data_IF_885636544588
#
_entry.id   IF_885636544588
#
_cell.length_a   1.000
_cell.length_b   1.000
_cell.length_c   1.000
_cell.angle_alpha   90.00
_cell.angle_beta   90.00
_cell.angle_gamma   90.00
#
_symmetry.space_group_name_H-M   'P 1'
#
loop_
_entity.id
_entity.type
_entity.pdbx_description
1 polymer ?
#
# COMPACT_ATOMS: atom_id res chain seq x y z
N UNK A 1 -18.06 2.85 9.82
CA UNK A 1 -17.51 2.38 9.27
C UNK A 1 -16.08 2.68 9.39
N UNK A 2 -14.73 1.71 9.26
CA UNK A 2 -13.49 2.25 8.97
C UNK A 2 -13.57 2.30 7.46
N UNK A 3 -12.06 3.48 7.61
CA UNK A 3 -11.75 3.62 6.14
C UNK A 3 -9.97 3.35 6.30
N UNK A 4 -9.84 2.99 5.03
CA UNK A 4 -8.37 2.75 4.84
C UNK A 4 -8.39 3.16 3.34
N UNK A 5 -7.13 4.08 3.83
CA UNK A 5 -6.29 5.19 2.49
C UNK A 5 -5.40 4.01 1.96
N UNK A 6 -5.20 4.83 0.44
CA UNK A 6 -4.25 4.00 -0.45
C UNK A 6 -3.14 5.27 -1.09
N UNK A 7 -2.37 4.86 -1.33
CA UNK A 7 -1.16 6.07 -2.02
C UNK A 7 -0.36 5.61 -2.55
N UNK A 8 0.32 6.35 -3.62
CA UNK A 8 1.61 5.75 -4.82
C UNK A 8 2.17 6.78 -5.03
N UNK A 9 3.69 6.21 -4.59
CA UNK A 9 4.59 7.62 -4.49
C UNK A 9 5.18 7.70 -6.12
N UNK A 10 5.23 7.33 -7.19
CA UNK A 10 6.09 7.58 -8.26
C UNK A 10 5.83 8.67 -8.42
N UNK A 11 5.00 9.67 -8.46
CA UNK A 11 5.27 11.11 -8.70
C UNK A 11 5.65 11.67 -7.99
N UNK A 12 5.64 11.54 -6.80
CA UNK A 12 5.74 12.45 -5.25
C UNK A 12 7.23 12.48 -4.66
N UNK A 13 7.61 13.75 -4.27
CA UNK A 13 8.58 14.05 -3.31
C UNK A 13 8.33 13.28 -2.00
N UNK A 14 9.27 13.00 -1.11
CA UNK A 14 8.85 12.60 -0.15
C UNK A 14 8.13 13.91 1.10
N UNK A 15 8.25 15.28 0.52
CA UNK A 15 7.77 16.37 1.35
C UNK A 15 5.94 16.32 0.46
N UNK A 16 6.09 16.03 -1.15
CA UNK A 16 4.37 15.77 -1.69
C UNK A 16 3.82 14.65 -0.59
N UNK A 17 4.63 13.59 -0.58
CA UNK A 17 3.99 12.45 0.34
C UNK A 17 3.76 12.68 1.45
N UNK A 18 4.12 13.30 2.23
CA UNK A 18 4.22 13.35 3.68
C UNK A 18 3.00 14.38 4.02
N UNK A 19 3.25 14.99 3.26
CA UNK A 19 1.91 16.56 3.11
C UNK A 19 0.17 15.73 2.88
N UNK A 20 0.54 14.81 1.72
CA UNK A 20 -0.88 13.82 1.80
C UNK A 20 -1.69 13.32 2.50
N UNK A 21 -0.39 12.26 3.28
CA UNK A 21 -0.58 11.52 4.13
C UNK A 21 -1.24 12.49 5.44
N UNK A 22 -0.84 13.37 5.85
CA UNK A 22 -1.61 14.27 6.82
C UNK A 22 -2.77 15.04 6.34
N UNK A 23 -2.63 15.03 5.16
CA UNK A 23 -4.27 15.88 4.97
C UNK A 23 -5.24 14.65 4.78
N UNK A 24 -4.90 13.76 4.74
CA UNK A 24 -5.83 12.62 4.72
C UNK A 24 -5.67 11.87 6.08
N UNK A 25 -5.59 12.62 7.21
CA UNK A 25 -5.34 12.40 9.20
C UNK A 25 -4.60 10.73 8.88
N UNK A 26 -3.67 10.30 7.95
CA UNK A 26 -3.10 9.25 8.33
C UNK A 26 -1.91 9.26 9.23
N UNK A 27 -2.48 7.75 10.22
CA UNK A 27 -1.48 7.61 11.57
C UNK A 27 -0.26 6.64 11.45
N UNK A 28 -0.95 5.46 10.44
CA UNK A 28 0.12 4.37 9.87
C UNK A 28 0.00 3.79 8.71
N UNK A 29 1.50 4.09 7.64
CA UNK A 29 1.48 3.80 6.39
C UNK A 29 1.61 2.43 6.59
N UNK A 30 1.06 1.06 5.97
CA UNK A 30 1.01 -0.30 5.81
C UNK A 30 1.86 -0.35 4.37
N UNK A 31 2.91 -0.79 4.00
CA UNK A 31 3.73 -1.13 3.16
C UNK A 31 3.77 -2.26 2.45
N UNK A 32 2.95 -2.42 1.14
CA UNK A 32 2.30 -3.78 0.71
C UNK A 32 3.48 -4.02 -0.13
N UNK A 33 4.50 -3.32 -0.72
CA UNK A 33 5.21 -3.80 -2.01
C UNK A 33 6.28 -5.06 -0.88
N UNK A 34 6.13 -5.73 -2.46
CA UNK A 34 6.97 -6.94 -1.65
C UNK A 34 8.25 -6.73 -1.62
N UNK A 35 9.27 -5.98 -2.23
CA UNK A 35 10.59 -5.12 -1.94
C UNK A 35 10.47 -3.60 -2.13
N UNK A 36 10.87 -3.39 -0.46
CA UNK A 36 10.41 -2.28 -0.33
C UNK A 36 11.78 -1.67 -0.48
N UNK A 37 12.88 -1.54 -1.38
CA UNK A 37 13.56 -0.14 -2.18
C UNK A 37 13.14 0.01 -3.01
N UNK A 38 13.65 1.51 -3.34
CA UNK A 38 13.65 2.41 -4.50
C UNK A 38 14.54 3.07 -4.84
N UNK A 39 14.37 3.70 -6.38
CA UNK A 39 15.48 4.57 -6.86
C UNK A 39 14.91 6.15 -6.23
N UNK A 40 13.85 6.07 -5.96
CA UNK A 40 13.65 7.39 -5.54
C UNK A 40 13.94 7.90 -3.83
N UNK A 41 14.62 8.62 -3.88
CA UNK A 41 15.07 9.16 -2.51
C UNK A 41 14.20 9.24 -1.61
N UNK A 42 14.54 8.95 -0.26
CA UNK A 42 13.50 8.44 0.83
C UNK A 42 12.63 7.61 1.02
N UNK A 43 12.41 6.45 -0.51
CA UNK A 43 11.21 5.64 -0.32
C UNK A 43 11.63 4.20 0.21
N UNK A 44 12.96 4.03 0.15
CA UNK A 44 13.81 2.45 0.20
C UNK A 44 12.81 2.57 2.01
N UNK A 45 13.01 1.45 2.55
CA UNK A 45 12.21 0.70 3.62
C UNK A 45 12.64 1.64 4.81
N UNK A 46 14.01 1.89 4.99
CA UNK A 46 14.52 2.36 5.90
C UNK A 46 14.35 3.93 6.08
N UNK A 47 14.77 4.50 4.92
CA UNK A 47 14.60 6.01 4.83
C UNK A 47 12.99 6.35 4.70
N UNK A 48 11.97 5.34 4.60
CA UNK A 48 10.55 5.55 4.45
C UNK A 48 10.29 5.41 5.65
N UNK A 49 10.60 4.57 6.61
CA UNK A 49 10.47 4.43 8.01
C UNK A 49 10.54 5.61 9.02
N UNK A 50 12.01 6.49 8.77
CA UNK A 50 12.51 7.10 9.54
C UNK A 50 11.74 8.99 9.46
N UNK A 51 11.70 8.90 7.76
CA UNK A 51 10.58 10.18 7.37
C UNK A 51 9.48 10.17 7.65
N UNK A 52 8.34 8.80 8.20
CA UNK A 52 7.08 8.67 8.84
C UNK A 52 7.70 8.97 9.92
N UNK A 53 8.33 8.13 10.47
CA UNK A 53 8.51 8.36 12.10
C UNK A 53 8.97 10.19 12.19
N UNK A 54 9.47 10.97 11.79
CA UNK A 54 9.50 12.50 11.90
C UNK A 54 8.45 12.85 11.94
N UNK A 55 7.34 12.55 10.68
CA UNK A 55 6.10 12.90 10.85
C UNK A 55 5.02 12.37 11.54
N UNK A 56 5.43 11.94 13.11
CA UNK A 56 4.63 11.45 13.62
C UNK A 56 3.53 9.97 13.64
N UNK A 57 4.07 9.20 12.14
CA UNK A 57 3.22 7.80 11.67
C UNK A 57 4.26 7.05 11.82
N UNK A 58 3.57 5.66 12.35
CA UNK A 58 3.96 4.43 12.11
C UNK A 58 4.13 3.63 10.84
N UNK A 59 4.86 2.69 11.04
CA UNK A 59 4.87 1.58 9.61
C UNK A 59 5.36 0.43 9.85
N UNK A 60 4.82 -0.20 9.26
CA UNK A 60 4.47 -1.83 9.20
C UNK A 60 4.76 -2.33 7.59
N UNK A 61 5.85 -2.99 7.03
CA UNK A 61 6.01 -3.60 6.53
C UNK A 61 4.96 -4.71 6.29
N UNK A 62 4.51 -4.92 5.12
CA UNK A 62 3.42 -6.36 4.51
C UNK A 62 3.86 -7.21 3.45
N UNK A 63 5.31 -7.56 3.68
CA UNK A 63 5.50 -8.46 2.30
C UNK A 63 5.03 -9.35 1.77
N UNK A 64 4.35 -10.10 2.59
CA UNK A 64 3.30 -10.74 1.56
C UNK A 64 2.06 -10.53 0.76
N UNK A 65 1.80 -9.32 1.19
CA UNK A 65 0.69 -8.78 0.39
C UNK A 65 1.79 -8.29 -0.72
N UNK A 66 2.59 -8.12 -0.76
CA UNK A 66 3.34 -7.61 -2.36
C UNK A 66 3.14 -8.59 -3.41
N UNK A 67 3.06 -7.98 -4.74
CA UNK A 67 2.88 -8.64 -6.07
C UNK A 67 4.34 -9.92 -6.19
N UNK A 68 3.69 -10.93 -6.54
CA UNK A 68 5.19 -11.60 -6.70
C UNK A 68 5.82 -11.32 -7.89
N UNK A 69 7.15 -11.40 -8.16
CA UNK A 69 7.96 -11.11 -9.26
C UNK A 69 7.23 -11.61 -10.29
N UNK A 70 6.61 -12.27 -11.06
CA UNK A 70 5.48 -13.04 -11.65
C UNK A 70 4.54 -12.00 -12.24
N UNK A 71 3.98 -11.34 -11.00
CA UNK A 71 3.36 -10.32 -11.46
C UNK A 71 3.83 -8.65 -11.84
N UNK A 72 4.74 -8.91 -10.60
CA UNK A 72 5.68 -7.30 -11.62
C UNK A 72 6.14 -7.03 -12.63
N UNK A 73 6.27 -8.29 -13.30
CA UNK A 73 6.45 -8.54 -14.56
C UNK A 73 5.51 -8.10 -15.21
N UNK A 74 4.09 -8.70 -15.02
CA UNK A 74 2.96 -8.61 -15.91
C UNK A 74 2.63 -6.93 -15.73
N UNK A 75 2.88 -6.43 -14.33
CA UNK A 75 2.53 -4.86 -14.42
C UNK A 75 3.14 -4.29 -15.14
N UNK A 76 4.27 -4.27 -15.12
CA UNK A 76 5.64 -3.54 -16.12
C UNK A 76 4.96 -3.91 -17.76
N UNK A 77 4.37 -4.95 -17.99
CA UNK A 77 4.57 -4.95 -19.75
C UNK A 77 2.87 -4.81 -19.75
N UNK A 78 2.07 -4.15 -19.03
CA UNK A 78 0.60 -3.70 -19.31
C UNK A 78 -0.05 -4.39 -18.82
N UNK A 79 0.17 -5.61 -18.73
CA UNK A 79 -0.73 -6.99 -18.85
C UNK A 79 -1.83 -7.20 -17.58
N UNK A 80 -2.38 -5.77 -17.32
CA UNK A 80 -3.42 -5.91 -16.15
C UNK A 80 -4.41 -6.87 -15.28
N UNK A 81 -4.81 -7.77 -16.60
CA UNK A 81 -5.64 -8.82 -16.04
C UNK A 81 -5.09 -10.32 -15.92
N UNK A 82 -3.59 -10.48 -16.76
CA UNK A 82 -2.87 -11.24 -15.96
C UNK A 82 -2.52 -11.06 -14.49
N UNK A 83 -2.15 -9.79 -13.93
CA UNK A 83 -1.54 -9.32 -13.26
C UNK A 83 -2.58 -9.52 -11.69
N UNK A 84 -4.14 -8.99 -12.31
CA UNK A 84 -4.92 -9.55 -11.20
C UNK A 84 -5.18 -10.90 -11.07
N UNK A 85 -5.06 -11.67 -12.04
CA UNK A 85 -5.03 -13.63 -12.00
C UNK A 85 -4.42 -13.89 -11.13
N UNK A 86 -3.16 -13.26 -11.17
CA UNK A 86 -1.11 -13.90 -10.83
C UNK A 86 -1.78 -13.60 -9.25
N UNK A 87 -2.21 -12.33 -8.57
CA UNK A 87 -2.10 -11.54 -7.78
C UNK A 87 -2.93 -12.41 -6.40
N UNK A 88 -4.23 -12.55 -7.44
CA UNK A 88 -5.62 -13.21 -6.70
C UNK A 88 -5.10 -14.71 -6.37
N UNK A 89 -4.35 -15.49 -7.13
CA UNK A 89 -3.64 -16.94 -6.83
C UNK A 89 -2.79 -16.47 -5.42
N UNK A 90 -2.00 -15.36 -5.74
CA UNK A 90 -1.14 -15.09 -4.25
C UNK A 90 -1.86 -14.88 -3.07
N UNK A 91 -2.90 -14.22 -3.41
CA UNK A 91 -3.49 -13.64 -1.62
C UNK A 91 -4.43 -15.15 -0.98
N UNK A 92 -4.54 -15.81 -1.72
CA UNK A 92 -4.98 -17.41 -1.05
C UNK A 92 -3.79 -17.69 -0.65
N UNK A 93 -2.84 -17.78 -0.97
CA UNK A 93 -1.70 -18.64 -0.23
C UNK A 93 -1.88 -18.38 1.72
N UNK A 94 -0.89 -19.01 2.27
CA UNK A 94 -1.00 -18.90 4.08
C UNK A 94 -0.45 -17.72 4.77
N UNK A 95 0.39 -17.15 3.96
CA UNK A 95 1.05 -16.48 4.30
C UNK A 95 0.72 -14.80 4.40
N UNK A 96 0.08 -14.97 2.67
CA UNK A 96 -0.51 -14.05 2.47
C UNK A 96 -2.02 -13.73 3.28
N UNK A 97 -2.49 -14.73 3.50
CA UNK A 97 -3.62 -14.49 4.16
C UNK A 97 -3.35 -14.30 5.47
N UNK A 98 -2.30 -14.27 6.08
CA UNK A 98 -1.94 -14.25 7.56
C UNK A 98 -2.00 -12.72 7.51
N UNK A 99 -1.01 -12.28 6.82
CA UNK A 99 -0.93 -10.83 6.71
C UNK A 99 -2.27 -10.14 6.09
N UNK A 100 -3.14 -10.35 5.50
CA UNK A 100 -4.23 -9.32 5.51
C UNK A 100 -5.07 -9.36 6.30
N UNK A 101 -4.88 -10.91 7.30
CA UNK A 101 -5.62 -11.11 8.63
C UNK A 101 -4.98 -9.82 9.77
N UNK A 102 -3.58 -9.44 10.09
CA UNK A 102 -3.03 -8.34 10.68
C UNK A 102 -3.07 -7.28 10.19
N UNK A 103 -3.66 -7.05 8.85
CA UNK A 103 -4.36 -5.57 8.20
C UNK A 103 -5.30 -5.27 8.71
N UNK A 104 -6.13 -6.51 8.86
CA UNK A 104 -7.68 -6.11 8.80
C UNK A 104 -7.67 -6.08 10.28
N UNK A 105 -7.29 -6.68 11.30
CA UNK A 105 -7.03 -6.43 12.92
C UNK A 105 -6.17 -5.20 12.58
N UNK A 106 -5.30 -4.55 11.97
CA UNK A 106 -4.69 -3.36 12.55
C UNK A 106 -5.81 -1.92 12.16
N UNK A 107 -6.36 -1.90 10.99
CA UNK A 107 -7.78 -1.08 10.84
C UNK A 107 -8.72 -1.18 11.99
N UNK A 108 -9.84 -2.38 11.99
CA UNK A 108 -9.88 -2.67 13.13
C UNK A 108 -9.39 -1.97 14.46
N UNK A 109 -8.49 -1.68 14.77
CA UNK A 109 -8.14 -1.16 16.13
C UNK A 109 -8.43 0.18 16.30
N UNK A 110 -8.47 0.71 15.34
CA UNK A 110 -8.95 2.24 14.95
C UNK A 110 -8.11 3.39 14.35
N UNK A 111 -7.06 3.10 13.84
CA UNK A 111 -5.79 3.83 13.87
C UNK A 111 -6.42 4.05 11.92
N UNK A 112 -6.06 5.47 11.77
CA UNK A 112 -5.98 5.48 10.07
C UNK A 112 -4.69 4.89 9.54
N UNK A 113 -5.04 4.00 8.29
CA UNK A 113 -3.97 3.37 7.72
C UNK A 113 -3.99 3.63 6.41
N UNK A 114 -3.03 3.85 5.57
CA UNK A 114 -2.66 3.97 4.51
C UNK A 114 -2.02 2.75 3.76
N UNK A 115 -2.15 1.96 2.83
CA UNK A 115 -1.81 1.04 1.80
C UNK A 115 -0.32 1.93 1.35
N UNK A 116 0.44 1.77 1.07
CA UNK A 116 1.40 2.27 0.01
C UNK A 116 1.78 1.49 -0.88
N UNK A 117 2.13 1.59 -2.59
CA UNK A 117 2.42 0.57 -2.86
C UNK A 117 3.45 1.87 -3.79
N UNK A 118 4.14 1.28 -5.16
CA UNK A 118 4.70 2.40 -6.57
C UNK A 118 3.71 3.21 -7.08
N UNK A 119 3.04 2.95 -8.25
CA UNK A 119 1.67 3.26 -9.09
C UNK A 119 1.21 4.65 -8.21
N UNK A 120 1.06 5.28 -9.01
CA UNK A 120 0.39 6.93 -8.72
C UNK A 120 -1.22 5.92 -9.33
N UNK A 121 -1.71 5.69 -10.31
CA UNK A 121 -3.21 5.05 -10.57
C UNK A 121 -3.37 3.83 -9.85
N UNK A 122 -4.35 4.37 -8.94
CA UNK A 122 -4.69 2.80 -7.89
C UNK A 122 -4.96 1.72 -8.90
N UNK A 123 -5.93 2.18 -10.31
CA UNK A 123 -6.24 1.12 -11.10
C UNK A 123 -5.11 0.08 -11.80
N UNK A 124 -3.89 0.63 -11.80
CA UNK A 124 -2.76 -0.49 -12.01
C UNK A 124 -2.15 -0.54 -10.93
N UNK A 125 -2.82 -0.95 -9.77
CA UNK A 125 -1.73 -1.23 -8.78
C UNK A 125 -2.05 -2.25 -7.72
N UNK A 126 -1.27 -3.42 -7.29
CA UNK A 126 -2.00 -4.19 -6.74
C UNK A 126 -2.50 -3.72 -4.85
N UNK A 127 -2.34 -2.75 -4.27
CA UNK A 127 -3.10 -1.77 -3.49
C UNK A 127 -4.29 -2.06 -3.76
N UNK A 128 -4.90 -1.39 -4.88
CA UNK A 128 -6.42 -1.55 -4.63
C UNK A 128 -7.19 -3.03 -4.70
N UNK A 129 -6.22 -3.90 -5.30
CA UNK A 129 -6.63 -5.37 -5.16
C UNK A 129 -6.75 -5.91 -3.37
N UNK A 130 -5.30 -5.34 -2.48
CA UNK A 130 -5.43 -5.63 -1.57
C UNK A 130 -7.01 -4.55 -0.67
N UNK A 131 -7.34 -3.77 -0.89
CA UNK A 131 -8.21 -2.90 -0.20
C UNK A 131 -9.56 -3.54 -0.35
N UNK A 132 -9.50 -3.96 -1.38
CA UNK A 132 -10.75 -4.96 -1.96
C UNK A 132 -10.71 -6.22 -1.12
N UNK A 133 -9.78 -7.24 -1.14
CA UNK A 133 -9.91 -8.18 -0.26
C UNK A 133 -9.94 -7.78 1.37
N UNK A 134 -9.29 -6.44 1.38
CA UNK A 134 -9.79 -6.17 3.11
C UNK A 134 -10.77 -5.71 3.14
N UNK A 135 -11.66 -5.29 2.26
CA UNK A 135 -12.91 -5.16 2.81
C UNK A 135 -14.14 -6.35 2.54
N UNK A 136 -13.46 -7.16 2.19
CA UNK A 136 -13.97 -8.84 2.15
C UNK A 136 -14.24 -9.33 3.52
N UNK A 137 -13.33 -8.86 4.08
CA UNK A 137 -13.03 -9.13 5.66
C UNK A 137 -13.61 -8.47 6.72
N UNK A 138 -13.73 -7.13 6.63
CA UNK A 138 -14.03 -6.23 7.67
C UNK A 138 -14.73 -4.86 6.51
N UNK A 139 -15.60 -4.66 7.51
CA UNK A 139 -16.52 -3.60 6.76
C UNK A 139 -15.25 -1.98 6.54
N UNK A 140 -14.94 -1.66 5.24
CA UNK A 140 -14.20 -0.41 5.41
C UNK A 140 -14.22 0.69 4.19
N UNK A 141 -14.05 1.72 4.13
CA UNK A 141 -14.58 2.53 3.06
C UNK A 141 -13.04 3.18 2.90
N UNK A 142 -13.07 3.37 0.96
CA UNK A 142 -11.57 3.05 0.32
C UNK A 142 -11.56 4.42 0.32
N UNK A 143 -10.28 5.17 0.66
CA UNK A 143 -9.59 6.47 0.10
C UNK A 143 -8.50 6.25 -0.75
N UNK A 144 -8.64 6.85 -2.27
CA UNK A 144 -7.25 7.02 -2.92
C UNK A 144 -6.63 8.50 -2.47
N UNK A 145 -5.28 8.86 -2.26
CA UNK A 145 -4.54 9.72 -1.74
C UNK A 145 -3.98 9.78 -2.98
N UNK A 146 -3.99 11.25 -3.23
CA UNK A 146 -2.61 11.70 -4.58
C UNK A 146 -1.97 12.90 -4.42
N UNK A 147 -0.55 12.43 -3.92
CA UNK A 147 0.29 13.71 -3.67
C UNK A 147 0.25 14.06 -5.00
N UNK A 148 0.58 15.11 -4.39
CA UNK A 148 1.01 16.55 -5.46
C UNK A 148 2.45 16.17 -6.21
N UNK A 149 2.45 16.21 -7.53
CA UNK A 149 3.76 16.03 -8.51
C UNK A 149 4.68 17.39 -8.28
N UNK A 150 5.92 17.09 -8.76
CA UNK A 150 7.26 17.97 -8.17
C UNK A 150 7.89 17.61 -9.74
#
# INVERSE_FOLDING_TARGET
MAAVATIGYQLATVRTFIEALNAGGVEVVADVRAVASSRRPGFSKSRLAANLAEAGMGYVHLRDLGTPAEGRAAARAGRHAELRRIYRRHLATPAAREELRRLADLVGAGPRVCLLCLEADPTHCHRTLVASALAEVIPVEVVHLHPAEE
#
